data_IF_073500490589
#
_entry.id   IF_073500490589
#
_cell.length_a   1.000
_cell.length_b   1.000
_cell.length_c   1.000
_cell.angle_alpha   90.00
_cell.angle_beta   90.00
_cell.angle_gamma   90.00
#
_symmetry.space_group_name_H-M   'P 1'
#
loop_
_entity.id
_entity.type
_entity.pdbx_description
1 polymer ?
#
# COMPACT_ATOMS: atom_id res chain seq x y z
N UNK A 1 10.35 -5.48 2.81
CA UNK A 1 9.83 -4.08 1.77
C UNK A 1 8.59 -3.76 2.59
N UNK A 2 7.49 -4.28 2.50
CA UNK A 2 5.86 -3.39 2.83
C UNK A 2 6.36 -3.11 4.52
N UNK A 3 6.50 -4.00 5.18
CA UNK A 3 6.26 -3.90 6.50
C UNK A 3 7.32 -2.91 7.19
N UNK A 4 8.46 -3.37 6.32
CA UNK A 4 9.56 -2.41 6.67
C UNK A 4 9.45 -0.86 6.83
N UNK A 5 8.58 -0.31 5.97
CA UNK A 5 7.75 0.87 5.75
C UNK A 5 6.53 1.13 6.93
N UNK A 6 6.06 0.16 6.67
CA UNK A 6 4.06 0.68 7.13
C UNK A 6 4.06 0.28 8.66
N UNK A 7 4.98 -0.64 9.06
CA UNK A 7 4.85 -1.33 10.34
C UNK A 7 5.94 -0.63 11.74
N UNK A 8 7.47 -0.85 10.73
CA UNK A 8 8.77 -0.74 11.25
C UNK A 8 9.42 0.12 11.25
N UNK A 9 8.55 1.54 9.97
CA UNK A 9 9.50 2.94 10.39
C UNK A 9 8.56 3.49 10.93
N UNK A 10 9.20 4.08 12.09
CA UNK A 10 9.07 5.09 12.79
C UNK A 10 8.24 6.86 12.26
N UNK A 11 8.83 7.17 10.90
CA UNK A 11 8.53 8.17 10.29
C UNK A 11 7.53 7.66 9.49
N UNK A 12 6.64 6.70 9.09
CA UNK A 12 5.47 6.47 8.45
C UNK A 12 4.05 6.99 8.83
N UNK A 13 3.96 6.69 9.69
CA UNK A 13 2.72 7.09 10.34
C UNK A 13 2.65 8.83 10.17
N UNK A 14 3.32 9.59 10.73
CA UNK A 14 3.47 11.21 10.63
C UNK A 14 3.73 11.26 9.27
N UNK A 15 4.28 10.84 8.49
CA UNK A 15 4.45 11.35 6.55
C UNK A 15 3.16 10.61 6.33
N UNK A 16 2.22 9.76 6.37
CA UNK A 16 1.33 9.54 6.19
C UNK A 16 -0.32 10.14 6.35
N UNK A 17 0.06 10.48 7.38
CA UNK A 17 -1.00 11.85 7.92
C UNK A 17 -0.71 13.34 7.26
N UNK A 18 0.76 13.83 6.72
CA UNK A 18 1.38 14.75 6.53
C UNK A 18 0.99 14.86 4.69
N UNK A 19 1.30 13.69 4.11
CA UNK A 19 1.81 13.68 2.61
C UNK A 19 -0.06 13.64 2.22
N UNK A 20 -1.13 12.35 2.75
CA UNK A 20 -2.39 11.82 2.43
C UNK A 20 -3.55 13.00 3.50
N UNK A 21 -4.78 13.11 2.64
CA UNK A 21 -5.97 13.43 3.69
C UNK A 21 -6.32 12.76 4.36
N UNK A 22 -5.61 11.61 4.97
CA UNK A 22 -6.29 10.24 5.55
C UNK A 22 -7.00 11.24 6.88
N UNK A 23 -6.64 12.34 7.39
CA UNK A 23 -7.10 13.28 8.83
C UNK A 23 -8.71 13.74 8.40
N UNK A 24 -8.90 14.43 7.14
CA UNK A 24 -9.58 14.89 6.40
C UNK A 24 -10.83 14.26 5.95
N UNK A 25 -10.43 13.36 5.30
CA UNK A 25 -11.33 11.95 5.23
C UNK A 25 -12.08 11.49 6.30
N UNK A 26 -11.40 11.62 6.99
CA UNK A 26 -12.14 10.78 8.38
C UNK A 26 -13.24 11.45 9.23
N UNK A 27 -12.65 13.10 8.67
CA UNK A 27 -13.72 14.59 9.65
C UNK A 27 -15.15 14.55 8.54
N UNK A 28 -15.26 14.20 7.38
CA UNK A 28 -15.78 14.80 6.18
C UNK A 28 -17.42 13.66 6.52
N UNK A 29 -18.22 13.64 6.64
CA UNK A 29 -19.55 12.95 6.10
C UNK A 29 -19.45 12.37 4.81
N UNK A 30 -18.17 11.52 4.42
CA UNK A 30 -18.37 11.14 3.43
C UNK A 30 -18.65 9.18 3.49
N UNK A 31 -18.33 8.94 4.28
CA UNK A 31 -17.99 7.21 4.96
C UNK A 31 -19.52 6.84 5.50
N UNK A 32 -20.41 5.86 5.76
CA UNK A 32 -21.36 5.22 6.77
C UNK A 32 -20.42 5.07 7.95
N UNK A 33 -19.60 4.39 7.56
CA UNK A 33 -18.58 3.67 8.84
C UNK A 33 -17.26 4.06 9.24
N UNK A 34 -16.84 4.08 10.19
CA UNK A 34 -15.86 4.59 11.05
C UNK A 34 -14.47 4.04 10.57
N UNK A 35 -13.16 5.08 10.01
CA UNK A 35 -12.30 5.04 9.23
C UNK A 35 -11.15 3.83 10.24
N UNK A 36 -11.11 4.05 11.54
CA UNK A 36 -10.53 2.99 12.04
C UNK A 36 -11.34 2.01 13.15
N UNK A 37 -10.82 0.95 13.63
CA UNK A 37 -11.23 0.22 14.67
C UNK A 37 -10.83 0.78 15.90
N UNK A 38 -9.61 1.47 15.61
CA UNK A 38 -9.30 1.94 17.75
C UNK A 38 -8.82 3.39 17.02
N UNK A 39 -9.76 4.06 18.07
CA UNK A 39 -9.24 5.78 17.13
C UNK A 39 -7.85 5.96 17.59
N UNK A 40 -7.40 5.37 18.53
CA UNK A 40 -5.83 5.63 19.07
C UNK A 40 -4.97 4.86 18.69
N UNK A 41 -4.99 3.83 17.61
CA UNK A 41 -4.38 2.95 16.74
C UNK A 41 -3.46 3.58 16.02
N UNK A 42 -2.32 2.97 15.62
CA UNK A 42 -1.85 3.52 14.11
C UNK A 42 -2.55 2.74 12.72
N UNK A 43 -1.30 2.88 11.87
CA UNK A 43 -2.04 2.19 10.38
C UNK A 43 -2.61 0.70 10.81
N UNK A 44 -2.20 -0.04 11.54
CA UNK A 44 -3.34 -1.06 11.60
C UNK A 44 -4.50 -1.30 12.64
N UNK A 45 -4.54 -0.16 12.67
CA UNK A 45 -6.08 -0.20 12.96
C UNK A 45 -6.84 0.64 12.27
N UNK A 46 -6.57 0.89 10.67
CA UNK A 46 -7.02 1.60 9.72
C UNK A 46 -7.70 0.68 9.16
N UNK A 47 -9.15 0.84 8.35
CA UNK A 47 -9.96 0.06 7.45
C UNK A 47 -9.04 0.16 6.13
N UNK A 48 -9.24 -0.80 5.29
CA UNK A 48 -8.70 -0.80 4.08
C UNK A 48 -9.23 0.26 2.54
N UNK A 49 -10.54 0.32 3.25
CA UNK A 49 -11.20 1.46 2.37
C UNK A 49 -10.58 2.93 2.41
N UNK A 50 -10.39 3.41 3.87
CA UNK A 50 -9.29 4.46 3.83
C UNK A 50 -7.99 4.61 3.75
N UNK A 51 -7.40 3.30 3.97
CA UNK A 51 -6.35 3.11 3.62
C UNK A 51 -5.88 3.63 2.08
N UNK A 52 -6.75 2.54 1.22
CA UNK A 52 -6.77 2.83 -0.08
C UNK A 52 -6.49 4.31 -0.41
N UNK A 53 -7.84 4.82 -0.24
CA UNK A 53 -8.44 6.15 -0.04
C UNK A 53 -8.06 7.18 -0.19
N UNK A 54 -6.98 7.30 0.95
CA UNK A 54 -5.96 8.12 1.22
C UNK A 54 -4.89 8.58 0.28
N UNK A 55 -4.51 7.40 -0.19
CA UNK A 55 -3.37 7.14 -1.17
C UNK A 55 -3.70 7.49 -2.63
N UNK A 56 -5.01 7.07 -2.57
CA UNK A 56 -5.51 8.07 -4.41
C UNK A 56 -5.66 9.00 -4.28
N UNK A 57 -5.78 9.56 -3.20
CA UNK A 57 -6.09 11.36 -3.43
C UNK A 57 -4.72 12.10 -3.71
N UNK A 58 -3.90 11.73 -2.91
CA UNK A 58 -2.49 12.36 -3.70
C UNK A 58 -1.93 11.16 -4.37
N UNK A 59 -2.09 10.16 -5.32
CA UNK A 59 -1.61 9.96 -6.45
C UNK A 59 -1.16 9.48 -6.41
N UNK A 60 -0.27 8.66 -4.95
CA UNK A 60 1.29 8.12 -5.13
C UNK A 60 0.47 6.80 -5.08
N UNK A 61 -0.62 5.79 -4.66
CA UNK A 61 -0.84 4.67 -4.67
C UNK A 61 -0.13 3.94 -4.20
N UNK A 62 0.39 4.21 -2.59
CA UNK A 62 1.33 3.14 -2.56
C UNK A 62 0.61 1.49 -2.14
N UNK A 63 0.30 1.56 -1.40
CA UNK A 63 -0.74 0.70 -1.10
C UNK A 63 -0.73 -0.79 -2.28
N UNK A 64 -0.99 0.24 -3.71
CA UNK A 64 -1.05 -1.03 -4.70
C UNK A 64 0.09 -1.35 -5.03
N UNK A 65 1.11 -0.91 -4.88
CA UNK A 65 2.55 -1.36 -5.99
C UNK A 65 4.01 -1.77 -4.21
N UNK A 66 3.81 -1.34 -3.33
CA UNK A 66 4.93 -0.96 -2.55
C UNK A 66 5.12 -2.39 -1.61
N UNK A 67 6.43 -2.47 -2.27
CA UNK A 67 7.54 -3.91 -2.44
C UNK A 67 7.27 -5.13 -4.11
N UNK A 68 5.89 -5.08 -4.57
CA UNK A 68 6.19 -5.75 -5.34
C UNK A 68 7.39 -5.70 -6.68
N UNK A 69 7.92 -4.12 -6.98
CA UNK A 69 9.10 -4.06 -7.65
C UNK A 69 10.05 -4.34 -7.35
N UNK A 70 10.55 -3.83 -5.61
CA UNK A 70 11.67 -4.66 -4.94
C UNK A 70 12.09 -6.28 -5.35
N UNK A 71 10.65 -7.00 -4.81
CA UNK A 71 10.45 -8.71 -4.86
C UNK A 71 10.96 -8.54 -6.83
N UNK A 72 10.28 -8.18 -7.33
CA UNK A 72 10.74 -8.53 -8.50
C UNK A 72 12.29 -8.75 -9.35
N UNK A 73 12.86 -7.57 -8.63
CA UNK A 73 14.03 -6.83 -9.21
C UNK A 73 15.24 -8.04 -8.49
N UNK A 74 15.08 -8.49 -7.50
CA UNK A 74 15.68 -9.48 -6.90
C UNK A 74 15.25 -10.83 -7.46
N UNK A 75 14.18 -11.05 -8.12
CA UNK A 75 14.42 -12.29 -8.76
C UNK A 75 15.30 -12.14 -10.13
N UNK A 76 14.99 -10.82 -11.11
CA UNK A 76 16.26 -10.58 -12.19
C UNK A 76 17.30 -10.37 -11.60
N UNK A 77 17.49 -10.25 -10.49
CA UNK A 77 18.98 -9.95 -10.31
C UNK A 77 19.64 -11.65 -9.67
N UNK A 78 19.11 -12.42 -9.26
CA UNK A 78 19.31 -13.66 -9.21
C UNK A 78 18.91 -14.36 -10.49
N UNK A 79 18.94 -13.82 -11.89
CA UNK A 79 19.05 -14.29 -13.63
C UNK A 79 18.06 -14.99 -13.67
N UNK A 80 16.58 -14.58 -13.21
CA UNK A 80 15.29 -15.29 -13.41
C UNK A 80 14.60 -14.71 -14.30
N UNK A 81 14.63 -13.84 -14.77
CA UNK A 81 14.53 -12.49 -15.53
C UNK A 81 13.63 -13.63 -16.60
N UNK A 82 13.80 -14.67 -17.49
CA UNK A 82 13.19 -15.38 -18.58
C UNK A 82 12.05 -16.38 -17.96
N UNK A 83 12.16 -16.55 -16.26
CA UNK A 83 11.36 -17.58 -15.37
C UNK A 83 10.03 -16.26 -15.88
N UNK A 84 10.35 -15.04 -15.10
CA UNK A 84 9.24 -14.28 -15.02
C UNK A 84 8.42 -14.01 -15.94
N UNK A 85 9.33 -13.64 -17.13
CA UNK A 85 8.73 -13.44 -18.37
C UNK A 85 7.68 -14.44 -19.31
N UNK A 86 8.02 -15.93 -18.93
CA UNK A 86 7.66 -17.19 -18.90
C UNK A 86 5.45 -16.56 -18.37
N UNK A 87 6.00 -16.70 -16.76
CA UNK A 87 5.25 -16.28 -16.29
C UNK A 87 3.89 -15.49 -17.04
N UNK A 88 4.65 -14.58 -17.10
CA UNK A 88 3.90 -13.58 -18.09
C UNK A 88 3.12 -13.98 -19.13
N UNK A 89 3.36 -14.49 -20.02
CA UNK A 89 3.05 -15.17 -21.20
C UNK A 89 2.08 -16.17 -21.10
N UNK A 90 2.14 -16.95 -20.18
CA UNK A 90 1.44 -18.26 -19.97
C UNK A 90 1.21 -18.75 -18.73
N UNK A 91 0.93 -17.73 -18.04
CA UNK A 91 0.28 -18.02 -16.59
C UNK A 91 -0.82 -16.30 -16.67
N UNK A 92 -2.06 -16.94 -16.47
CA UNK A 92 -3.22 -15.95 -16.26
C UNK A 92 -3.22 -15.07 -15.19
N UNK A 93 -2.63 -15.82 -13.95
CA UNK A 93 -2.83 -14.74 -12.83
C UNK A 93 -1.66 -13.78 -12.72
N UNK A 94 -0.60 -14.48 -13.36
CA UNK A 94 0.76 -13.74 -13.25
C UNK A 94 0.13 -12.33 -14.17
N UNK A 95 -0.36 -12.19 -15.16
CA UNK A 95 -0.43 -11.28 -16.26
C UNK A 95 -1.68 -10.54 -16.27
N UNK A 96 -2.42 -10.10 -14.89
CA UNK A 96 -3.57 -9.43 -14.78
C UNK A 96 -3.11 -8.43 -13.86
#
# INVERSE_FOLDING_TARGET
MYRGYVRENKDFVPYFRSATPEQELGKLPLGSRPAKRRPTGGVESLRAIPWIFAWTQNRLMLPAWLGAGAALQKVVEGGKQSELEAMCRDWPFFST
#
